data_IF_248360244350
#
_entry.id   IF_248360244350
#
_cell.length_a   1.000
_cell.length_b   1.000
_cell.length_c   1.000
_cell.angle_alpha   90.00
_cell.angle_beta   90.00
_cell.angle_gamma   90.00
#
_symmetry.space_group_name_H-M   'P 1'
#
loop_
_entity.id
_entity.type
_entity.pdbx_description
1 polymer ?
#
# COMPACT_ATOMS: atom_id res chain seq x y z
N UNK A 1 -32.46 -5.14 9.57
CA UNK A 1 -31.19 -4.58 9.30
C UNK A 1 -30.51 -5.57 7.67
N UNK A 2 -30.52 -4.80 6.94
CA UNK A 2 -29.78 -5.83 5.60
C UNK A 2 -28.59 -5.41 5.42
N UNK A 3 -27.74 -6.67 5.18
CA UNK A 3 -26.11 -6.68 5.15
C UNK A 3 -25.82 -5.98 4.20
N UNK A 4 -25.50 -4.81 4.21
CA UNK A 4 -25.08 -4.52 2.70
C UNK A 4 -23.56 -5.06 2.27
N UNK A 5 -23.37 -5.77 1.74
CA UNK A 5 -22.20 -6.30 1.13
C UNK A 5 -21.09 -5.33 0.86
N UNK A 6 -19.94 -5.31 1.82
CA UNK A 6 -18.88 -4.20 1.38
C UNK A 6 -17.98 -4.91 0.26
N UNK A 7 -17.70 -3.57 -0.82
CA UNK A 7 -17.01 -3.74 -2.05
C UNK A 7 -15.61 -4.57 -1.61
N UNK A 8 -15.61 -5.70 -1.83
CA UNK A 8 -14.20 -6.55 -1.10
C UNK A 8 -13.00 -5.98 -2.10
N UNK A 9 -13.24 -5.25 -3.00
CA UNK A 9 -11.89 -4.88 -4.00
C UNK A 9 -11.80 -3.62 -2.85
N UNK A 10 -12.89 -2.86 -2.77
CA UNK A 10 -11.99 -1.60 -2.14
C UNK A 10 -11.86 -1.74 -0.66
N UNK A 11 -12.17 -2.81 -0.06
CA UNK A 11 -11.85 -3.28 1.60
C UNK A 11 -10.13 -3.66 1.41
N UNK A 12 -10.12 -4.53 0.75
CA UNK A 12 -8.71 -4.69 0.20
C UNK A 12 -7.54 -4.24 0.09
N UNK A 13 -7.87 -2.80 -1.12
CA UNK A 13 -7.22 -1.67 -1.35
C UNK A 13 -6.76 -1.50 -0.08
N UNK A 14 -8.03 -0.70 1.04
CA UNK A 14 -7.91 -0.02 2.21
C UNK A 14 -7.33 -0.40 3.28
N UNK A 15 -6.82 -2.00 3.22
CA UNK A 15 -6.04 -3.18 4.25
C UNK A 15 -4.92 -2.96 3.80
N UNK A 16 -4.32 -2.87 2.11
CA UNK A 16 -3.24 -2.54 1.74
C UNK A 16 -2.44 -1.46 1.82
N UNK A 17 -3.27 0.05 2.04
CA UNK A 17 -3.27 1.37 2.23
C UNK A 17 -2.24 1.47 3.61
N UNK A 18 -3.74 0.88 4.30
CA UNK A 18 -3.12 1.12 6.07
C UNK A 18 -2.40 0.45 6.39
N UNK A 19 -1.68 -0.79 5.78
CA UNK A 19 -0.60 -1.89 6.57
C UNK A 19 0.53 -0.85 5.28
N UNK A 20 0.53 -0.38 4.39
CA UNK A 20 1.89 -0.06 3.67
C UNK A 20 2.18 1.40 4.04
N UNK A 21 1.23 2.11 4.66
CA UNK A 21 1.71 3.34 5.61
C UNK A 21 2.25 2.87 7.02
N UNK A 22 1.71 1.68 7.88
CA UNK A 22 2.47 1.40 9.04
C UNK A 22 3.68 0.63 8.49
N UNK A 23 3.96 -0.02 7.58
CA UNK A 23 5.15 -0.53 7.65
C UNK A 23 6.27 0.33 7.04
N UNK A 24 5.66 1.14 6.35
CA UNK A 24 6.69 2.75 6.06
C UNK A 24 6.87 3.07 7.25
N UNK A 25 6.35 3.72 8.72
CA UNK A 25 6.50 4.21 9.44
C UNK A 25 7.58 3.50 10.44
N UNK A 26 7.09 2.18 10.45
CA UNK A 26 8.18 1.45 11.24
C UNK A 26 9.65 1.44 11.41
N UNK A 27 10.35 1.97 12.13
CA UNK A 27 11.67 2.69 11.77
C UNK A 27 12.17 1.14 12.48
N UNK A 28 13.36 0.65 12.28
CA UNK A 28 13.99 -0.28 12.53
C UNK A 28 13.97 -1.57 12.25
N UNK A 29 13.17 -1.46 11.72
CA UNK A 29 12.04 -3.25 11.47
C UNK A 29 12.72 -3.86 9.93
N UNK A 30 12.46 -5.09 9.74
CA UNK A 30 13.19 -5.79 8.52
C UNK A 30 12.22 -5.53 7.76
N UNK A 31 10.49 -5.33 7.70
CA UNK A 31 10.02 -4.42 6.87
C UNK A 31 10.26 -3.37 5.99
N UNK A 32 10.26 -2.02 7.08
CA UNK A 32 10.95 -0.89 6.52
C UNK A 32 12.66 -1.11 5.16
N UNK A 33 13.21 -1.89 6.37
CA UNK A 33 14.54 -2.31 5.59
C UNK A 33 14.22 -2.80 4.06
N UNK A 34 13.67 -3.71 3.76
CA UNK A 34 13.19 -4.66 2.77
C UNK A 34 12.31 -3.72 1.86
N UNK A 35 11.68 -2.71 2.09
CA UNK A 35 11.27 -1.36 0.93
C UNK A 35 12.21 -0.29 0.87
N UNK A 36 12.96 -0.48 1.53
CA UNK A 36 14.11 0.99 1.38
C UNK A 36 15.36 0.50 0.44
N UNK A 37 15.53 -0.78 0.49
CA UNK A 37 16.93 -1.43 0.05
C UNK A 37 16.50 -2.11 -1.41
N UNK A 38 15.10 -1.74 -1.73
CA UNK A 38 14.43 -2.80 -3.09
C UNK A 38 15.18 -3.58 -3.66
N UNK A 39 15.36 -4.64 -3.18
CA UNK A 39 16.29 -5.63 -3.19
C UNK A 39 16.31 -6.10 -4.68
N UNK A 40 17.52 -6.34 -5.37
CA UNK A 40 17.36 -6.88 -6.91
C UNK A 40 18.04 -8.09 -6.67
N UNK A 41 17.22 -9.19 -7.62
CA UNK A 41 17.45 -10.62 -7.72
C UNK A 41 16.30 -10.83 -8.80
N UNK A 42 16.96 -11.82 -9.34
CA UNK A 42 15.97 -12.64 -10.53
C UNK A 42 14.84 -13.54 -9.42
N UNK A 43 13.89 -13.40 -9.44
CA UNK A 43 12.43 -14.51 -8.89
C UNK A 43 12.30 -15.71 -9.57
N UNK A 44 12.91 -16.87 -8.91
CA UNK A 44 12.13 -18.67 -9.26
C UNK A 44 10.96 -18.50 -10.04
N UNK A 45 11.23 -19.30 -10.94
CA UNK A 45 9.90 -19.84 -11.90
C UNK A 45 8.91 -20.36 -10.85
N UNK A 46 7.84 -19.64 -11.17
CA UNK A 46 6.48 -20.19 -10.56
C UNK A 46 6.22 -19.38 -9.42
N UNK A 47 6.94 -18.39 -8.93
CA UNK A 47 6.53 -17.01 -7.81
C UNK A 47 5.86 -15.99 -8.78
N UNK A 48 4.93 -15.57 -8.31
CA UNK A 48 4.23 -14.15 -9.04
C UNK A 48 5.13 -13.01 -9.02
N UNK A 49 5.50 -12.47 -10.48
CA UNK A 49 6.22 -11.14 -10.76
C UNK A 49 5.39 -10.09 -9.95
N UNK A 50 4.42 -9.94 -9.85
CA UNK A 50 4.41 -8.67 -9.10
C UNK A 50 4.52 -8.89 -7.44
N UNK A 51 4.59 -7.62 -7.14
CA UNK A 51 4.90 -7.13 -5.86
C UNK A 51 4.11 -6.99 -4.83
N UNK A 52 3.97 -7.09 -3.65
CA UNK A 52 3.29 -6.27 -2.60
C UNK A 52 3.25 -5.07 -2.76
N UNK A 53 4.96 -4.19 -2.99
CA UNK A 53 4.88 -2.89 -3.23
C UNK A 53 4.11 -2.04 -4.58
N UNK A 54 3.92 -3.31 -5.45
CA UNK A 54 3.38 -2.82 -6.57
C UNK A 54 2.03 -2.47 -6.80
N UNK A 55 1.26 -3.20 -6.39
CA UNK A 55 0.25 -3.07 -5.84
C UNK A 55 -0.03 -2.02 -4.70
N UNK A 56 0.16 -1.32 -3.75
CA UNK A 56 0.13 -0.54 -2.97
C UNK A 56 0.69 1.13 -3.86
N UNK A 57 1.74 0.73 -4.87
CA UNK A 57 1.78 1.92 -6.26
C UNK A 57 0.87 1.89 -6.95
N UNK A 58 0.49 1.19 -7.41
CA UNK A 58 -1.52 0.99 -7.93
C UNK A 58 -2.46 1.42 -7.61
N UNK A 59 -2.52 1.11 -6.09
CA UNK A 59 -3.81 1.87 -5.23
C UNK A 59 -3.35 3.14 -5.43
N UNK A 60 -2.37 4.01 -4.37
CA UNK A 60 -2.24 5.20 -4.53
C UNK A 60 -2.39 5.75 -6.39
N UNK A 61 -1.69 5.63 -6.46
CA UNK A 61 -1.81 5.58 -8.41
C UNK A 61 -3.22 5.97 -8.47
N UNK A 62 -4.19 5.46 -8.02
CA UNK A 62 -5.88 5.26 -8.70
C UNK A 62 -6.65 6.42 -7.89
N UNK A 63 -6.15 6.24 -6.66
CA UNK A 63 -6.25 7.94 -6.02
C UNK A 63 -6.08 9.42 -7.04
N UNK A 64 -4.87 9.67 -7.17
CA UNK A 64 -4.01 10.42 -7.62
C UNK A 64 -2.76 10.50 -8.16
N UNK A 65 -2.64 10.33 -9.93
CA UNK A 65 -1.45 10.08 -10.57
C UNK A 65 -0.80 10.91 -9.77
N UNK A 66 0.99 10.64 -9.94
CA UNK A 66 2.48 11.24 -9.49
C UNK A 66 2.35 11.81 -8.16
N UNK A 67 1.32 10.60 -7.41
CA UNK A 67 1.41 11.01 -5.39
C UNK A 67 3.02 9.88 -5.30
N UNK A 68 3.71 10.48 -4.87
CA UNK A 68 5.17 9.73 -4.48
C UNK A 68 4.60 9.20 -3.04
N UNK A 69 4.30 7.86 -2.98
CA UNK A 69 3.65 7.12 -1.91
C UNK A 69 4.41 7.30 -0.25
N UNK A 70 5.56 6.98 -0.44
CA UNK A 70 6.56 6.99 0.73
C UNK A 70 6.78 7.89 1.20
N UNK A 71 6.97 9.56 0.48
CA UNK A 71 6.68 10.56 1.22
C UNK A 71 5.83 10.76 1.73
N UNK A 72 4.35 10.43 1.43
CA UNK A 72 3.16 10.81 1.58
C UNK A 72 2.98 9.76 3.02
N UNK A 73 3.50 8.85 3.30
CA UNK A 73 3.44 7.76 3.90
C UNK A 73 4.23 8.28 5.26
N UNK A 74 5.14 8.99 5.31
CA UNK A 74 6.13 9.58 6.70
C UNK A 74 4.97 10.59 7.39
N UNK A 75 4.03 11.37 6.57
CA UNK A 75 2.86 11.71 7.34
C UNK A 75 1.96 10.73 7.57
N UNK A 76 1.58 10.77 9.13
CA UNK A 76 0.34 9.67 8.98
C UNK A 76 -1.35 10.40 8.69
N UNK A 77 -1.30 12.00 9.04
CA UNK A 77 -2.53 12.73 8.53
C UNK A 77 -2.67 12.26 7.23
N UNK A 78 -1.92 12.51 6.01
CA UNK A 78 -1.79 12.82 4.77
C UNK A 78 -2.06 11.77 4.53
N UNK A 79 -1.64 10.45 5.18
CA UNK A 79 -1.40 8.89 4.49
C UNK A 79 -2.85 8.27 5.27
N UNK A 80 -3.54 8.85 6.00
CA UNK A 80 -5.07 8.14 6.45
C UNK A 80 -5.75 9.07 5.34
N UNK A 81 -5.96 10.23 5.43
CA UNK A 81 -6.48 11.26 4.05
C UNK A 81 -6.81 10.29 2.79
N UNK A 82 -5.51 9.75 2.60
CA UNK A 82 -5.58 8.78 0.83
C UNK A 82 -6.09 7.86 1.29
N UNK A 83 -6.47 6.82 2.08
CA UNK A 83 -6.90 5.59 2.34
C UNK A 83 -8.69 5.99 2.62
N UNK A 84 -8.99 6.92 3.15
CA UNK A 84 -10.18 7.32 2.71
C UNK A 84 -10.48 7.94 2.39
N UNK A 85 -10.29 8.94 1.39
CA UNK A 85 -10.18 9.08 0.08
C UNK A 85 -10.99 7.81 -1.40
N UNK A 86 -9.74 6.68 -1.03
CA UNK A 86 -10.19 5.60 -1.57
C UNK A 86 -11.59 4.79 -0.83
N UNK A 87 -12.21 5.45 -0.30
CA UNK A 87 -13.26 4.43 0.53
C UNK A 87 -14.09 4.84 0.24
N UNK A 88 -14.67 6.67 -0.52
CA UNK A 88 -15.69 7.71 -0.82
C UNK A 88 -15.89 6.99 -2.74
#
# INVERSE_FOLDING_TARGET
MQFQRPDIIKEITKRRLMWGGHAWRKQGSLVRLVIEEEPIGKRPLGRPRLRWEDCVKKDVKSIGPGIRWREVAEDRDRWQDLFVAAWS
#
